data_IF_904797954501
#
_entry.id   IF_904797954501
#
_cell.length_a   1.000
_cell.length_b   1.000
_cell.length_c   1.000
_cell.angle_alpha   90.00
_cell.angle_beta   90.00
_cell.angle_gamma   90.00
#
_symmetry.space_group_name_H-M   'P 1'
#
loop_
_entity.id
_entity.type
_entity.pdbx_description
1 polymer ?
#
# COMPACT_ATOMS: atom_id res chain seq x y z
N UNK A 1 -24.94 5.76 -33.83
CA UNK A 1 -24.08 5.76 -34.70
C UNK A 1 -22.72 6.50 -34.36
N UNK A 2 -21.33 6.42 -34.55
CA UNK A 2 -20.56 5.13 -35.18
C UNK A 2 -19.23 5.55 -34.50
N UNK A 3 -18.98 4.77 -33.43
CA UNK A 3 -17.28 4.92 -33.22
C UNK A 3 -17.42 3.23 -33.73
N UNK A 4 -16.68 3.36 -35.09
CA UNK A 4 -15.91 2.29 -35.31
C UNK A 4 -14.95 1.51 -34.92
N UNK A 5 -14.95 0.88 -34.09
CA UNK A 5 -13.91 0.44 -32.78
C UNK A 5 -12.83 -0.11 -33.60
N UNK A 6 -13.17 -0.89 -34.79
CA UNK A 6 -11.98 -1.58 -35.23
C UNK A 6 -11.29 -0.77 -35.85
N UNK A 7 -11.27 0.60 -36.27
CA UNK A 7 -10.04 1.62 -36.33
C UNK A 7 -9.00 2.28 -35.37
N UNK A 8 -9.29 1.72 -34.29
CA UNK A 8 -8.24 1.92 -33.02
C UNK A 8 -7.15 0.70 -33.07
N UNK A 9 -5.66 1.77 -33.50
CA UNK A 9 -4.76 0.85 -33.31
C UNK A 9 -4.33 -0.03 -32.53
N UNK A 10 -3.99 -1.49 -32.82
CA UNK A 10 -3.57 -2.31 -31.53
C UNK A 10 -2.76 -1.86 -30.67
N UNK A 11 -2.85 -1.68 -29.39
CA UNK A 11 -1.64 -1.06 -28.68
C UNK A 11 -0.98 -2.46 -28.29
N UNK A 12 0.18 -2.34 -28.91
CA UNK A 12 0.59 -3.45 -28.22
C UNK A 12 0.12 -5.12 -27.39
N UNK A 13 -1.06 -5.42 -28.21
CA UNK A 13 -1.86 -6.49 -27.34
C UNK A 13 -2.73 -6.37 -26.01
N UNK A 14 -2.92 -4.41 -26.15
CA UNK A 14 -3.84 -4.18 -25.34
C UNK A 14 -5.14 -3.16 -26.04
N UNK A 15 -6.38 -3.38 -25.82
CA UNK A 15 -7.74 -3.12 -26.17
C UNK A 15 -7.38 -1.92 -25.83
N UNK A 16 -7.92 -0.74 -26.41
CA UNK A 16 -7.33 0.42 -26.14
C UNK A 16 -8.74 1.47 -24.88
N UNK A 17 -10.00 0.36 -25.41
CA UNK A 17 -11.16 1.02 -24.70
C UNK A 17 -11.11 0.20 -23.08
N UNK A 18 -10.57 -0.80 -22.85
CA UNK A 18 -10.25 -1.55 -22.06
C UNK A 18 -9.15 -1.03 -20.68
N UNK A 19 -9.61 -0.48 -19.95
CA UNK A 19 -8.79 -0.08 -18.72
C UNK A 19 -7.75 -1.19 -18.28
N UNK A 20 -6.57 -1.31 -18.04
CA UNK A 20 -5.66 -2.28 -17.42
C UNK A 20 -5.95 -2.71 -16.33
N UNK A 21 -6.97 -2.47 -15.55
CA UNK A 21 -7.64 -3.18 -14.22
C UNK A 21 -8.92 -4.40 -15.11
N UNK A 22 -9.36 -4.31 -16.20
CA UNK A 22 -10.55 -4.70 -16.82
C UNK A 22 -10.11 -5.92 -17.24
N UNK A 23 -8.42 -5.93 -17.29
CA UNK A 23 -6.98 -7.44 -18.01
C UNK A 23 -7.06 -7.84 -16.92
N UNK A 24 -6.88 -7.80 -15.45
CA UNK A 24 -6.49 -8.23 -14.25
C UNK A 24 -7.87 -8.25 -13.59
N UNK A 25 -8.56 -9.57 -13.53
CA UNK A 25 -9.43 -9.98 -12.99
C UNK A 25 -9.17 -11.40 -11.99
N UNK A 26 -9.69 -11.15 -10.44
CA UNK A 26 -10.68 -9.64 -9.76
C UNK A 26 -9.79 -8.39 -9.83
N UNK A 27 -10.45 -7.25 -9.51
CA UNK A 27 -9.80 -5.98 -9.36
C UNK A 27 -10.55 -4.60 -7.95
N UNK A 28 -10.27 -4.27 -7.44
CA UNK A 28 -10.65 -3.75 -6.55
C UNK A 28 -11.44 -2.48 -7.06
N UNK A 29 -12.62 -2.15 -7.03
CA UNK A 29 -13.39 -1.25 -7.07
C UNK A 29 -13.24 0.03 -6.53
N UNK A 30 -12.64 0.11 -5.69
CA UNK A 30 -12.75 1.03 -4.21
C UNK A 30 -12.00 2.37 -5.17
N UNK A 31 -10.99 2.35 -5.66
CA UNK A 31 -10.64 3.28 -6.31
C UNK A 31 -10.56 3.82 -7.78
N UNK A 32 -11.44 2.75 -8.19
CA UNK A 32 -11.92 2.82 -9.87
C UNK A 32 -12.76 3.69 -10.27
N UNK A 33 -12.72 4.50 -11.17
CA UNK A 33 -13.62 5.22 -11.51
C UNK A 33 -13.78 4.78 -12.94
N UNK A 34 -15.03 4.10 -13.08
CA UNK A 34 -15.26 3.54 -14.99
C UNK A 34 -15.93 4.46 -15.48
N UNK A 35 -16.75 6.32 -15.03
CA UNK A 35 -17.39 6.83 -15.60
C UNK A 35 -16.76 8.27 -16.24
N UNK A 36 -15.43 8.33 -16.27
CA UNK A 36 -14.65 9.25 -16.47
C UNK A 36 -13.53 9.24 -18.04
N UNK A 37 -13.63 7.35 -18.00
CA UNK A 37 -13.10 6.96 -19.40
C UNK A 37 -14.13 6.94 -20.62
N UNK A 38 -15.20 7.56 -20.24
CA UNK A 38 -16.25 7.16 -21.96
C UNK A 38 -16.33 9.18 -22.39
N UNK A 39 -15.79 9.45 -21.01
CA UNK A 39 -16.61 11.19 -21.73
C UNK A 39 -14.52 11.91 -22.01
N UNK A 40 -13.51 11.21 -21.59
CA UNK A 40 -12.29 11.64 -21.99
C UNK A 40 -11.41 10.62 -22.78
N UNK A 41 -11.72 9.73 -24.00
CA UNK A 41 -10.67 8.90 -24.36
C UNK A 41 -9.13 9.16 -24.32
N UNK A 42 -8.31 10.50 -24.02
CA UNK A 42 -7.31 10.92 -23.84
C UNK A 42 -6.83 10.87 -22.68
N UNK A 43 -7.53 10.51 -21.42
CA UNK A 43 -7.22 10.36 -20.06
C UNK A 43 -7.10 9.08 -19.79
N UNK A 44 -8.38 8.02 -20.68
CA UNK A 44 -8.62 6.89 -20.43
C UNK A 44 -7.69 5.59 -20.50
N UNK A 45 -7.26 5.28 -19.11
CA UNK A 45 -6.02 4.36 -19.08
C UNK A 45 -4.90 4.47 -18.20
N UNK A 46 -4.91 5.97 -18.08
CA UNK A 46 -3.83 6.67 -17.69
C UNK A 46 -3.64 6.74 -16.33
N UNK A 47 -4.40 5.67 -15.38
CA UNK A 47 -4.54 5.77 -13.82
C UNK A 47 -4.75 6.91 -13.06
N UNK A 48 -5.39 7.85 -13.97
CA UNK A 48 -6.03 9.16 -13.36
C UNK A 48 -7.47 8.50 -12.85
N UNK A 49 -7.82 8.76 -11.47
CA UNK A 49 -9.15 8.74 -10.64
C UNK A 49 -9.30 9.86 -9.94
N UNK A 50 -10.90 10.55 -10.47
CA UNK A 50 -11.27 11.56 -9.83
C UNK A 50 -11.85 11.29 -8.52
N UNK A 51 -11.99 10.30 -7.88
CA UNK A 51 -12.54 10.01 -6.48
C UNK A 51 -11.30 10.69 -5.41
N UNK A 52 -12.66 11.21 -4.61
CA UNK A 52 -11.79 11.48 -3.54
C UNK A 52 -10.85 10.30 -2.33
N UNK A 53 -10.04 10.89 -1.83
CA UNK A 53 -8.84 9.96 -1.54
C UNK A 53 -9.22 10.19 0.20
N UNK A 54 -9.41 9.13 1.05
CA UNK A 54 -9.70 9.31 2.48
C UNK A 54 -7.77 9.76 2.37
N UNK A 55 -7.84 10.90 3.16
CA UNK A 55 -6.45 11.49 4.22
C UNK A 55 -6.50 10.42 5.57
N UNK A 56 -8.09 10.36 6.10
CA UNK A 56 -8.20 9.26 7.06
C UNK A 56 -9.14 8.93 7.44
N UNK A 57 -9.59 8.06 8.24
CA UNK A 57 -11.01 7.04 8.55
C UNK A 57 -10.98 6.29 9.80
N UNK A 58 -11.68 5.91 10.26
CA UNK A 58 -12.32 5.70 11.94
C UNK A 58 -11.55 3.98 12.12
N UNK A 59 -11.70 3.48 10.51
CA UNK A 59 -10.90 2.29 10.48
C UNK A 59 -9.61 1.66 10.81
N UNK A 60 -9.00 3.02 10.55
CA UNK A 60 -7.59 3.29 10.86
C UNK A 60 -7.28 3.51 12.17
N UNK A 61 -7.80 4.24 12.68
CA UNK A 61 -8.08 4.29 14.27
C UNK A 61 -8.34 3.53 15.29
N UNK A 62 -9.09 2.51 15.03
CA UNK A 62 -9.09 1.31 15.17
C UNK A 62 -7.74 0.63 15.27
N UNK A 63 -7.70 0.49 14.39
CA UNK A 63 -6.15 -0.31 14.00
C UNK A 63 -4.87 0.27 14.52
N UNK A 64 -4.73 1.28 14.56
CA UNK A 64 -3.69 2.09 15.74
C UNK A 64 -3.63 1.66 16.99
N UNK A 65 -5.43 1.98 17.32
CA UNK A 65 -5.82 1.67 18.64
C UNK A 65 -5.23 0.10 19.23
N UNK A 66 -5.70 -0.50 18.32
CA UNK A 66 -5.11 -2.62 18.62
C UNK A 66 -3.80 -2.35 18.33
N UNK A 67 -3.52 -1.75 17.69
CA UNK A 67 -2.01 -1.96 17.97
C UNK A 67 -0.74 -1.37 18.89
N UNK A 68 -1.52 -0.71 19.60
CA UNK A 68 -0.87 -0.05 20.94
C UNK A 68 -1.56 -1.09 22.60
N UNK A 69 -2.51 -1.43 21.59
CA UNK A 69 -3.10 -2.93 23.41
C UNK A 69 -2.15 -4.07 22.80
N UNK A 70 -1.97 -4.57 21.43
CA UNK A 70 -0.57 -5.51 21.65
C UNK A 70 0.46 -5.14 22.18
N UNK A 71 0.84 -4.12 21.89
CA UNK A 71 2.22 -3.58 22.48
C UNK A 71 2.40 -3.42 24.16
N UNK A 72 1.06 -3.08 24.50
CA UNK A 72 0.86 -3.18 26.07
C UNK A 72 0.55 -4.54 27.18
N UNK A 73 0.54 -5.49 25.90
CA UNK A 73 -0.21 -6.93 26.10
C UNK A 73 -1.82 -7.27 26.56
N UNK A 74 -2.59 -6.00 26.29
CA UNK A 74 -4.33 -5.89 26.25
C UNK A 74 -4.42 -6.43 25.04
N UNK A 75 -4.38 -7.97 24.71
CA UNK A 75 -4.66 -8.65 23.36
C UNK A 75 -5.87 -8.63 23.43
N UNK A 76 -7.09 -8.31 24.66
CA UNK A 76 -8.42 -9.00 24.19
C UNK A 76 -9.32 -7.57 23.91
N UNK A 77 -8.62 -6.60 24.10
CA UNK A 77 -9.00 -5.21 23.97
C UNK A 77 -8.59 -4.81 22.27
N UNK A 78 -7.66 -5.22 21.85
CA UNK A 78 -6.92 -5.43 20.64
C UNK A 78 -7.70 -6.45 19.69
N UNK A 79 -8.22 -7.12 20.43
CA UNK A 79 -9.08 -8.31 19.87
C UNK A 79 -10.39 -7.63 18.79
N UNK A 80 -11.07 -6.69 19.97
CA UNK A 80 -12.17 -6.11 20.08
C UNK A 80 -12.66 -5.49 18.86
N UNK A 81 -11.38 -4.54 19.04
CA UNK A 81 -10.77 -3.17 18.19
C UNK A 81 -11.02 -3.80 16.20
N UNK A 82 -9.96 -4.76 16.35
CA UNK A 82 -10.23 -5.79 15.02
C UNK A 82 -10.93 -6.23 14.44
N UNK A 83 -12.16 -6.91 16.00
CA UNK A 83 -13.27 -7.35 15.33
C UNK A 83 -14.41 -6.51 14.97
N UNK A 84 -14.21 -5.24 15.26
CA UNK A 84 -15.00 -4.40 14.58
C UNK A 84 -14.96 -4.18 13.61
N UNK A 85 -13.97 -4.01 13.08
CA UNK A 85 -13.62 -3.70 11.41
C UNK A 85 -14.16 -5.10 10.74
N UNK A 86 -13.70 -6.45 11.17
CA UNK A 86 -13.79 -7.72 10.58
C UNK A 86 -15.15 -8.07 10.36
N UNK A 87 -16.12 -7.55 11.49
CA UNK A 87 -17.43 -7.68 11.41
C UNK A 87 -18.05 -6.70 10.36
N UNK A 88 -17.44 -5.75 10.27
CA UNK A 88 -18.14 -4.77 9.66
C UNK A 88 -18.17 -5.35 7.96
N UNK A 89 -16.57 -5.61 7.90
CA UNK A 89 -16.54 -6.44 5.91
C UNK A 89 -17.42 -7.67 5.91
N UNK A 90 -18.07 -8.14 6.99
CA UNK A 90 -17.96 -9.94 6.95
C UNK A 90 -17.21 -10.66 7.26
N UNK A 91 -16.04 -10.56 7.78
CA UNK A 91 -15.29 -11.58 7.73
C UNK A 91 -15.27 -12.30 9.10
N UNK A 92 -15.00 -13.33 8.83
CA UNK A 92 -14.86 -14.37 10.04
C UNK A 92 -14.14 -14.01 11.21
N UNK A 93 -14.83 -13.42 12.33
CA UNK A 93 -14.07 -12.82 13.56
C UNK A 93 -12.60 -13.27 14.12
N UNK A 94 -11.44 -12.70 13.93
CA UNK A 94 -10.41 -13.26 14.68
C UNK A 94 -10.83 -13.74 15.88
N UNK A 95 -9.84 -14.33 16.49
CA UNK A 95 -10.00 -15.24 17.91
C UNK A 95 -8.78 -14.19 18.63
N UNK A 96 -8.38 -14.70 20.14
CA UNK A 96 -7.68 -13.89 20.85
C UNK A 96 -5.85 -13.88 20.35
N UNK A 97 -5.45 -16.16 20.48
CA UNK A 97 -4.61 -16.36 20.03
C UNK A 97 -4.01 -16.28 18.80
N UNK A 98 -4.62 -15.47 17.74
CA UNK A 98 -4.27 -15.17 16.23
C UNK A 98 -3.65 -13.41 16.23
N UNK A 99 -3.89 -13.05 17.62
CA UNK A 99 -3.90 -12.03 17.69
C UNK A 99 -2.09 -11.38 17.76
N UNK A 100 -1.78 -10.45 17.83
CA UNK A 100 -0.16 -10.34 17.24
C UNK A 100 -0.06 -9.11 16.37
N UNK A 101 1.34 -8.73 16.32
CA UNK A 101 1.36 -7.47 15.59
C UNK A 101 1.58 -7.69 13.84
N UNK A 102 1.64 -9.53 13.24
CA UNK A 102 1.74 -9.71 12.27
C UNK A 102 0.73 -9.84 11.53
N UNK A 103 -0.82 -10.28 12.63
CA UNK A 103 -2.23 -10.53 12.28
C UNK A 103 -2.29 -9.08 11.97
N UNK A 104 -2.55 -7.92 12.56
CA UNK A 104 -2.33 -6.43 12.79
C UNK A 104 -2.13 -6.42 11.47
N UNK A 105 -0.69 -6.24 11.04
CA UNK A 105 -0.14 -5.80 9.80
C UNK A 105 -1.15 -6.61 8.53
N UNK A 106 -1.06 -7.86 9.16
CA UNK A 106 -2.00 -8.54 7.73
C UNK A 106 -3.40 -8.07 7.72
N UNK A 107 -4.23 -7.75 8.72
CA UNK A 107 -5.54 -6.76 8.76
C UNK A 107 -5.40 -5.53 7.92
N UNK A 108 -4.46 -4.68 8.29
CA UNK A 108 -3.64 -3.48 7.42
C UNK A 108 -4.13 -3.44 6.23
N UNK A 109 -3.32 -4.47 5.51
CA UNK A 109 -2.93 -4.67 4.34
C UNK A 109 -4.19 -4.67 3.64
N UNK A 110 -5.30 -5.76 4.24
CA UNK A 110 -6.48 -6.15 3.25
C UNK A 110 -7.69 -4.52 3.69
N UNK A 111 -7.67 -4.12 5.05
CA UNK A 111 -8.53 -2.90 5.19
C UNK A 111 -8.01 -1.34 4.67
N UNK A 112 -6.70 -1.03 4.54
CA UNK A 112 -6.35 -0.38 4.54
C UNK A 112 -5.82 0.12 2.71
N UNK A 113 -5.92 -0.88 2.26
CA UNK A 113 -5.17 -1.04 0.85
C UNK A 113 -5.04 -0.31 -0.22
N UNK A 114 -4.07 0.48 -0.43
CA UNK A 114 -3.84 1.98 -0.68
C UNK A 114 -4.17 3.22 -0.14
N UNK A 115 -4.53 3.25 0.98
CA UNK A 115 -5.02 4.14 1.86
C UNK A 115 -3.77 4.52 2.46
N UNK A 116 -2.92 3.22 2.98
CA UNK A 116 -1.90 3.28 3.98
C UNK A 116 -0.56 3.69 3.24
N UNK A 117 0.47 4.21 3.59
CA UNK A 117 1.81 4.22 3.19
C UNK A 117 2.43 3.33 3.59
N UNK A 118 2.31 2.09 3.58
CA UNK A 118 2.98 0.55 3.71
C UNK A 118 4.14 0.46 4.22
N UNK A 119 4.85 1.02 3.58
CA UNK A 119 6.31 1.40 3.83
C UNK A 119 6.30 2.27 5.33
N UNK A 120 5.69 2.99 5.93
CA UNK A 120 6.13 3.78 6.78
C UNK A 120 5.64 2.68 8.26
N UNK A 121 4.46 2.10 7.86
CA UNK A 121 4.12 1.10 8.87
C UNK A 121 4.94 0.17 9.14
N UNK A 122 5.55 -1.22 7.77
CA UNK A 122 6.38 -1.62 8.13
C UNK A 122 8.19 -0.46 9.16
N UNK A 123 8.63 0.10 8.34
CA UNK A 123 9.60 1.05 9.19
C UNK A 123 9.25 1.06 10.89
N UNK A 124 8.07 1.75 11.17
CA UNK A 124 7.93 1.92 12.45
C UNK A 124 7.85 0.96 13.27
N UNK A 125 7.12 -0.59 12.61
CA UNK A 125 6.98 -1.65 13.38
C UNK A 125 8.37 -2.56 13.68
N UNK A 126 9.24 -2.20 13.00
CA UNK A 126 10.24 -3.03 12.82
C UNK A 126 10.29 -3.87 11.84
N UNK A 127 8.92 -4.16 11.06
CA UNK A 127 8.65 -5.47 10.25
C UNK A 127 9.59 -5.23 8.59
N UNK A 128 9.90 -4.17 8.50
CA UNK A 128 10.04 -3.85 7.05
C UNK A 128 10.99 -5.34 6.17
N UNK A 129 12.37 -5.14 6.87
CA UNK A 129 13.24 -5.90 6.22
C UNK A 129 12.39 -7.41 6.43
N UNK A 130 11.78 -7.83 7.19
CA UNK A 130 11.53 -9.01 7.23
C UNK A 130 10.26 -9.74 6.15
N UNK A 131 9.44 -8.40 6.55
CA UNK A 131 8.24 -8.91 5.49
C UNK A 131 8.58 -8.42 3.92
N UNK A 132 9.32 -7.78 3.31
CA UNK A 132 10.19 -7.40 1.86
C UNK A 132 10.68 -8.95 1.77
N UNK A 133 12.00 -9.44 2.82
CA UNK A 133 12.22 -10.85 2.32
C UNK A 133 11.38 -11.79 2.18
N UNK A 134 10.50 -12.03 3.13
CA UNK A 134 9.33 -12.84 2.77
C UNK A 134 7.92 -13.03 1.93
N UNK A 135 7.85 -11.96 1.11
CA UNK A 135 6.80 -11.68 0.23
C UNK A 135 6.60 -10.64 -1.18
N UNK A 136 8.03 -10.26 -1.25
CA UNK A 136 8.46 -9.69 -1.94
C UNK A 136 9.11 -10.42 -3.23
N UNK A 137 8.29 -11.04 -4.08
CA UNK A 137 9.16 -12.40 -5.19
C UNK A 137 8.98 -11.36 -6.37
N UNK A 138 8.94 -10.33 -6.45
CA UNK A 138 9.36 -9.73 -8.15
C UNK A 138 10.96 -10.17 -8.89
N UNK A 139 10.66 -10.75 -9.76
CA UNK A 139 12.21 -11.38 -10.36
C UNK A 139 12.78 -9.95 -10.86
N UNK A 140 11.92 -8.80 -11.36
CA UNK A 140 12.63 -7.76 -11.75
C UNK A 140 13.20 -6.75 -10.40
N UNK A 141 12.73 -6.89 -9.80
CA UNK A 141 13.21 -6.21 -8.26
C UNK A 141 12.93 -6.88 -7.05
N UNK A 142 14.29 -8.15 -6.66
CA UNK A 142 13.51 -9.69 -5.45
C UNK A 142 13.63 -8.50 -4.47
N UNK A 143 12.99 -8.87 -3.44
CA UNK A 143 13.13 -8.12 -2.11
C UNK A 143 14.48 -8.64 -1.43
N UNK A 144 14.78 -10.43 -1.74
CA UNK A 144 16.03 -10.41 -0.72
C UNK A 144 17.59 -9.35 -1.49
N UNK A 145 17.36 -8.67 -1.91
CA UNK A 145 17.98 -7.56 -2.10
C UNK A 145 18.50 -6.60 -1.12
N UNK A 146 16.93 -6.56 -0.19
CA UNK A 146 17.34 -5.16 0.73
C UNK A 146 18.31 -5.68 1.85
N UNK A 147 19.06 -4.79 2.13
CA UNK A 147 19.85 -4.53 3.50
C UNK A 147 18.87 -3.89 4.66
N UNK A 148 19.98 -4.72 5.56
CA UNK A 148 19.55 -3.78 6.94
C UNK A 148 19.06 -2.55 7.43
N UNK A 149 20.33 -1.83 6.65
CA UNK A 149 20.02 -0.47 6.76
C UNK A 149 19.42 0.19 6.26
N UNK A 150 18.51 -0.57 4.74
CA UNK A 150 17.66 0.20 3.90
C UNK A 150 16.04 0.66 4.68
N UNK A 151 16.00 0.57 5.99
CA UNK A 151 15.29 0.90 7.06
C UNK A 151 15.64 2.47 6.77
N UNK A 152 16.77 3.23 6.90
CA UNK A 152 16.35 4.21 6.53
C UNK A 152 16.69 4.69 4.87
N UNK A 153 16.47 5.83 4.70
CA UNK A 153 16.56 6.16 3.05
C UNK A 153 17.98 6.75 2.91
N UNK A 154 19.13 6.73 1.96
CA UNK A 154 20.49 7.66 2.07
C UNK A 154 19.76 8.99 2.05
N UNK A 155 20.30 10.13 2.55
CA UNK A 155 20.22 11.41 2.10
C UNK A 155 20.95 11.96 0.98
N UNK A 156 20.29 12.29 0.53
CA UNK A 156 20.77 12.85 -1.08
C UNK A 156 22.46 13.55 -0.94
N UNK A 157 23.13 13.25 -1.92
CA UNK A 157 24.33 14.11 -1.68
C UNK A 157 24.32 15.28 -1.97
N UNK A 158 24.15 15.98 -2.65
CA UNK A 158 23.42 17.39 -2.97
C UNK A 158 22.92 18.27 -1.33
N UNK A 159 22.44 17.58 -0.81
CA UNK A 159 22.27 18.12 0.49
C UNK A 159 22.89 18.20 1.82
N UNK A 160 23.71 17.20 1.23
CA UNK A 160 25.26 16.88 1.98
C UNK A 160 26.57 18.27 1.45
N UNK A 161 26.44 18.08 0.52
CA UNK A 161 27.54 19.50 -0.41
C UNK A 161 27.12 20.52 -0.01
N UNK A 162 25.56 20.86 0.25
CA UNK A 162 25.59 22.09 0.68
C UNK A 162 25.62 22.61 1.73
N UNK A 163 25.77 21.86 2.60
CA UNK A 163 26.24 21.88 4.43
C UNK A 163 28.00 22.35 4.34
N UNK A 164 28.11 23.66 4.34
CA UNK A 164 29.64 23.72 3.98
C UNK A 164 30.38 24.01 5.39
N UNK A 165 29.59 23.90 6.48
CA UNK A 165 30.24 24.42 7.56
C UNK A 165 29.85 23.43 8.65
N UNK A 166 29.37 21.98 8.72
CA UNK A 166 28.77 21.76 9.79
C UNK A 166 29.05 19.95 8.92
N UNK A 167 29.41 18.93 10.32
CA UNK A 167 29.52 17.60 9.84
C UNK A 167 28.14 17.23 9.63
N UNK A 168 27.88 16.75 8.84
CA UNK A 168 26.58 16.19 8.10
C UNK A 168 26.64 14.72 7.65
N UNK A 169 27.30 13.40 8.46
CA UNK A 169 27.41 12.40 7.75
C UNK A 169 26.26 11.72 7.15
N UNK A 170 26.29 10.78 6.04
CA UNK A 170 25.49 9.83 5.67
C UNK A 170 24.79 9.29 6.77
N UNK A 171 23.54 8.22 6.19
CA UNK A 171 23.31 7.54 6.90
C UNK A 171 23.83 5.89 6.98
N UNK A 172 24.29 5.19 8.29
CA UNK A 172 24.89 3.98 8.22
C UNK A 172 24.81 3.11 7.60
N UNK A 173 25.48 2.61 6.45
CA UNK A 173 25.59 1.71 5.06
C UNK A 173 25.46 2.37 4.08
N UNK A 174 25.21 3.25 3.77
CA UNK A 174 25.33 4.15 2.92
C UNK A 174 26.85 5.08 2.52
N UNK A 175 27.28 5.19 1.36
CA UNK A 175 28.51 5.74 0.80
C UNK A 175 28.02 7.15 0.26
#
# INVERSE_FOLDING_TARGET
>A
QRIDFSLYPPSAGRDPIRDTCQYIYPFFLKFYDPCNVLENPATSGNGASYKDIYAMRLAETYLFRAEAYIQTGQKEKALADINVIRNRAKATPATVDEVDIDYLLDERARELYQEECRFYVLRRTGKLVERVRKYNNNPLTPGLNIQDYHVLLPIPQEQIDLNISGDFPQNPGYQ
#
